data_IF_858209338317
#
_entry.id   IF_858209338317
#
_cell.length_a   1.000
_cell.length_b   1.000
_cell.length_c   1.000
_cell.angle_alpha   90.00
_cell.angle_beta   90.00
_cell.angle_gamma   90.00
#
_symmetry.space_group_name_H-M   'P 1'
#
loop_
_entity.id
_entity.type
_entity.pdbx_description
1 polymer ?
#
# COMPACT_ATOMS: atom_id res chain seq x y z
N UNK A 1 2.13 12.96 -18.94
CA UNK A 1 2.21 11.16 -19.23
C UNK A 1 2.90 10.16 -18.31
N UNK A 2 2.68 9.20 -17.75
CA UNK A 2 2.63 8.28 -16.47
C UNK A 2 3.60 7.52 -17.43
N UNK A 3 5.05 6.95 -17.12
CA UNK A 3 5.94 5.86 -17.42
C UNK A 3 5.24 4.72 -17.13
N UNK A 4 5.06 3.67 -18.14
CA UNK A 4 4.59 2.05 -17.64
C UNK A 4 5.77 1.72 -17.18
N UNK A 5 6.48 0.98 -16.38
CA UNK A 5 7.27 0.16 -15.81
C UNK A 5 8.17 -0.80 -16.79
N UNK A 6 8.85 -0.67 -17.29
CA UNK A 6 9.58 -1.57 -18.41
C UNK A 6 10.02 -3.04 -18.41
N UNK A 7 10.12 -3.21 -16.89
CA UNK A 7 10.31 -4.48 -16.25
C UNK A 7 9.82 -4.31 -15.00
N UNK A 8 9.76 -5.30 -14.11
CA UNK A 8 9.24 -5.38 -12.61
C UNK A 8 10.17 -4.97 -11.89
N UNK A 9 11.23 -5.17 -12.02
CA UNK A 9 12.53 -4.44 -11.60
C UNK A 9 12.14 -2.07 -11.55
N UNK A 10 11.63 -2.14 -12.25
CA UNK A 10 11.26 -0.54 -12.61
C UNK A 10 10.31 -0.08 -11.38
N UNK A 11 9.53 -0.95 -10.93
CA UNK A 11 8.25 -0.47 -10.40
C UNK A 11 8.96 -0.51 -8.53
N UNK A 12 8.12 1.31 -8.58
CA UNK A 12 8.07 1.70 -6.92
C UNK A 12 7.44 0.85 -6.00
N UNK A 13 8.00 0.58 -5.02
CA UNK A 13 7.01 -0.86 -4.22
C UNK A 13 6.99 0.49 -2.97
N UNK A 14 5.74 0.35 -2.46
CA UNK A 14 5.07 1.43 -1.60
C UNK A 14 5.02 0.82 -0.44
N UNK A 15 5.23 1.35 0.93
CA UNK A 15 4.81 1.22 1.92
C UNK A 15 3.77 2.31 2.56
N UNK A 16 2.37 1.58 2.81
CA UNK A 16 1.58 2.55 3.95
C UNK A 16 1.29 2.77 5.58
N UNK A 17 1.85 3.52 6.35
CA UNK A 17 1.49 3.66 7.25
C UNK A 17 0.11 4.64 7.77
N UNK A 18 -0.36 3.66 7.87
CA UNK A 18 -1.88 4.85 9.06
C UNK A 18 -2.74 4.50 7.07
N UNK A 19 -3.70 3.58 7.32
CA UNK A 19 -5.03 3.49 5.95
C UNK A 19 -5.71 3.72 6.65
N UNK A 20 -6.48 4.66 7.04
CA UNK A 20 -7.39 4.54 7.33
C UNK A 20 -8.10 5.97 6.57
N UNK A 21 -8.68 7.07 7.00
CA UNK A 21 -9.39 8.38 6.20
C UNK A 21 -8.06 9.01 5.11
N UNK A 22 -7.60 9.86 5.88
CA UNK A 22 -6.62 10.34 4.92
C UNK A 22 -5.55 9.17 4.01
N UNK A 23 -5.05 8.83 4.52
CA UNK A 23 -4.05 7.43 4.34
C UNK A 23 -4.95 6.36 3.09
N UNK A 24 -6.03 6.20 3.53
CA UNK A 24 -6.94 5.64 2.75
C UNK A 24 -6.98 5.94 0.83
N UNK A 25 -7.40 7.32 1.41
CA UNK A 25 -7.16 8.17 0.35
C UNK A 25 -6.37 8.36 -0.71
N UNK A 26 -5.13 8.51 -0.10
CA UNK A 26 -4.02 8.60 -0.36
C UNK A 26 -3.69 7.28 -1.57
N UNK A 27 -3.79 6.05 -0.27
CA UNK A 27 -3.77 4.62 -1.30
C UNK A 27 -4.33 4.57 -2.73
N UNK A 28 -5.78 4.81 -2.66
CA UNK A 28 -6.81 4.81 -3.56
C UNK A 28 -5.87 5.80 -4.82
N UNK A 29 -5.38 6.92 -4.53
CA UNK A 29 -4.97 7.74 -5.37
C UNK A 29 -3.77 7.03 -6.32
N UNK A 30 -2.97 6.05 -5.26
CA UNK A 30 -1.46 5.75 -5.81
C UNK A 30 -1.81 4.37 -6.61
N UNK A 31 -3.16 3.56 -6.55
CA UNK A 31 -3.48 2.37 -7.20
C UNK A 31 -3.80 2.49 -8.40
N UNK A 32 -3.85 4.13 -8.84
CA UNK A 32 -3.83 4.61 -10.20
C UNK A 32 -2.69 4.55 -11.07
N UNK A 33 -1.72 4.24 -10.70
CA UNK A 33 -0.18 4.35 -10.96
C UNK A 33 0.58 2.94 -11.64
N UNK A 34 0.64 2.80 -12.85
CA UNK A 34 0.97 1.63 -13.45
C UNK A 34 2.43 0.78 -12.82
N UNK A 35 3.36 2.24 -12.40
CA UNK A 35 4.55 2.25 -11.98
C UNK A 35 4.67 1.25 -10.69
N UNK A 36 3.59 1.36 -9.93
CA UNK A 36 3.74 1.31 -8.52
C UNK A 36 3.04 0.24 -8.21
N UNK A 37 3.37 -0.50 -6.98
CA UNK A 37 2.91 -1.40 -6.26
C UNK A 37 2.98 -0.91 -4.55
N UNK A 38 1.64 -1.32 -4.11
CA UNK A 38 1.33 -1.22 -2.22
C UNK A 38 1.93 -2.61 -2.13
N UNK A 39 2.93 -2.64 -1.44
CA UNK A 39 3.85 -4.11 -1.15
C UNK A 39 3.68 -4.35 0.79
N UNK A 40 3.42 -2.78 1.68
CA UNK A 40 3.20 -3.40 2.67
C UNK A 40 2.50 -2.09 3.40
N UNK A 41 0.95 -2.94 4.46
CA UNK A 41 0.18 -1.73 4.61
C UNK A 41 0.58 -1.84 6.58
N UNK A 42 0.40 -0.64 7.24
CA UNK A 42 0.64 -0.65 9.19
C UNK A 42 -0.05 -0.17 9.32
N UNK A 43 -0.84 -0.19 10.26
CA UNK A 43 -2.10 0.65 11.17
C UNK A 43 -2.28 0.01 12.60
N UNK A 44 -2.28 0.62 13.03
CA UNK A 44 -2.81 -0.15 14.82
C UNK A 44 -4.26 -0.45 15.26
N UNK A 45 -5.03 -0.04 14.18
CA UNK A 45 -6.25 -0.56 13.91
C UNK A 45 -6.07 -1.80 12.85
N UNK A 46 -6.35 -3.39 13.47
CA UNK A 46 -6.34 -4.59 13.05
C UNK A 46 -7.80 -4.81 12.02
N UNK A 47 -8.98 -3.93 12.31
CA UNK A 47 -10.24 -4.18 11.61
C UNK A 47 -9.46 -3.16 10.30
N UNK A 48 -9.09 -2.13 10.02
CA UNK A 48 -8.86 -0.74 9.58
C UNK A 48 -7.76 -1.51 8.74
N UNK A 49 -6.81 -2.32 9.00
CA UNK A 49 -5.63 -3.15 8.21
C UNK A 49 -6.06 -4.34 7.59
N UNK A 50 -6.70 -5.33 7.76
CA UNK A 50 -7.53 -6.34 7.16
C UNK A 50 -8.18 -6.34 6.17
N UNK A 51 -9.34 -5.16 6.52
CA UNK A 51 -10.23 -4.47 5.38
C UNK A 51 -9.56 -3.96 3.98
N UNK A 52 -7.98 -3.39 4.70
CA UNK A 52 -7.74 -1.98 3.57
C UNK A 52 -6.58 -3.49 2.61
N UNK A 53 -6.39 -4.61 3.31
CA UNK A 53 -5.75 -5.83 2.90
C UNK A 53 -6.28 -6.44 1.91
N UNK A 54 -7.75 -6.72 2.23
CA UNK A 54 -9.01 -7.59 1.22
C UNK A 54 -9.15 -6.56 0.13
N UNK A 55 -9.21 -5.08 0.20
CA UNK A 55 -9.35 -4.61 -0.67
C UNK A 55 -8.25 -4.66 -1.70
N UNK A 56 -7.22 -4.69 -1.41
CA UNK A 56 -6.02 -4.98 -2.02
C UNK A 56 -5.55 -6.25 -3.08
N UNK A 57 -6.63 -7.19 -2.84
CA UNK A 57 -6.57 -8.71 -3.23
C UNK A 57 -5.51 -9.29 -2.01
N UNK A 58 -5.17 -9.37 -1.12
CA UNK A 58 -4.97 -9.92 0.41
C UNK A 58 -3.24 -9.65 0.10
N UNK A 59 -2.70 -8.95 -1.14
CA UNK A 59 -1.13 -9.21 -1.39
C UNK A 59 -0.43 -8.79 -0.40
N UNK A 60 -0.58 -7.13 -0.03
CA UNK A 60 0.41 -6.95 0.64
C UNK A 60 0.72 -7.08 2.19
N UNK A 61 1.96 -7.29 2.59
CA UNK A 61 2.45 -7.15 4.07
C UNK A 61 1.45 -6.56 5.07
N UNK A 62 1.57 -7.40 6.05
CA UNK A 62 1.03 -6.50 7.38
C UNK A 62 1.52 -6.21 8.58
N UNK A 63 1.20 -5.01 9.25
CA UNK A 63 2.30 -4.75 10.70
C UNK A 63 1.28 -4.13 11.67
N UNK A 64 1.36 -4.28 12.60
CA UNK A 64 0.70 -3.75 13.22
C UNK A 64 1.82 -2.59 13.98
N UNK A 65 3.08 -2.40 13.93
CA UNK A 65 3.97 -1.37 14.53
C UNK A 65 5.22 -0.92 13.46
N UNK A 66 4.91 0.35 13.15
CA UNK A 66 5.81 0.86 12.01
C UNK A 66 6.95 0.21 11.84
N UNK A 67 7.88 0.19 13.44
CA UNK A 67 9.40 -0.24 13.50
C UNK A 67 9.67 -1.82 12.35
N UNK A 68 8.50 -1.78 12.25
CA UNK A 68 8.81 -3.80 11.33
C UNK A 68 8.45 -3.22 9.93
N UNK A 69 7.92 -2.39 9.55
CA UNK A 69 7.94 -1.68 8.04
C UNK A 69 9.03 -1.08 7.32
N UNK A 70 9.73 0.02 8.26
CA UNK A 70 11.33 0.93 8.33
C UNK A 70 11.84 0.00 8.41
#
# INVERSE_FOLDING_TARGET
MQQKPASAADRIRLGFIGVANRGGQLLTSFLKHDDMEVAALCDVDKAVLEAVKKRLGGKPDTYEDFRRLL
#
